data_IF_751050245757
#
_entry.id   IF_751050245757
#
_cell.length_a   1.000
_cell.length_b   1.000
_cell.length_c   1.000
_cell.angle_alpha   90.00
_cell.angle_beta   90.00
_cell.angle_gamma   90.00
#
_symmetry.space_group_name_H-M   'P 1'
#
loop_
_entity.id
_entity.type
_entity.pdbx_description
1 polymer ?
#
# COMPACT_ATOMS: atom_id res chain seq x y z
N UNK A 1 18.58 12.73 -26.46
CA UNK A 1 19.08 12.97 -25.08
C UNK A 1 19.95 13.74 -24.33
N UNK A 2 19.83 14.52 -23.71
CA UNK A 2 20.86 15.57 -23.16
C UNK A 2 21.43 15.01 -22.15
N UNK A 3 22.71 14.62 -22.25
CA UNK A 3 23.10 14.02 -21.30
C UNK A 3 23.83 15.05 -20.41
N UNK A 4 23.44 14.64 -19.18
CA UNK A 4 23.42 15.37 -17.55
C UNK A 4 24.89 15.36 -17.00
N UNK A 5 25.81 16.51 -16.92
CA UNK A 5 26.89 16.31 -16.02
C UNK A 5 25.89 15.75 -14.74
N UNK A 6 26.74 14.99 -13.79
CA UNK A 6 26.13 14.81 -12.49
C UNK A 6 26.47 16.08 -11.32
N UNK A 7 25.58 16.23 -10.18
CA UNK A 7 25.86 17.11 -9.77
C UNK A 7 27.29 16.85 -9.31
N UNK A 8 28.18 17.87 -8.58
CA UNK A 8 29.60 17.50 -7.76
C UNK A 8 29.82 18.04 -6.29
N UNK A 9 28.32 18.68 -5.90
CA UNK A 9 28.19 19.66 -5.06
C UNK A 9 26.92 18.52 -4.71
N UNK A 10 26.99 18.55 -2.55
CA UNK A 10 26.40 18.12 -1.97
C UNK A 10 25.29 19.17 -2.09
N UNK A 11 24.00 18.66 -1.90
CA UNK A 11 22.57 19.01 -1.51
C UNK A 11 22.69 19.96 -0.30
N UNK A 12 22.55 21.02 -0.42
CA UNK A 12 22.03 22.26 0.93
C UNK A 12 21.55 20.79 2.12
N UNK A 13 22.16 20.73 3.26
CA UNK A 13 21.25 20.13 4.41
C UNK A 13 20.18 21.10 5.30
N UNK A 14 18.87 20.47 4.96
CA UNK A 14 17.81 21.18 5.66
C UNK A 14 18.38 20.52 7.16
N UNK A 15 17.48 21.22 8.07
CA UNK A 15 17.61 20.91 9.78
C UNK A 15 16.60 20.12 9.84
N UNK A 16 16.98 18.45 10.67
CA UNK A 16 16.62 17.58 10.73
C UNK A 16 15.40 17.39 11.85
N UNK A 17 13.91 17.44 11.08
CA UNK A 17 13.16 16.67 12.39
C UNK A 17 13.08 15.49 13.05
N UNK A 18 12.84 15.12 13.93
CA UNK A 18 12.97 13.73 14.77
C UNK A 18 12.36 13.07 13.74
N UNK A 19 13.04 11.59 14.36
CA UNK A 19 12.52 10.63 13.36
C UNK A 19 11.49 10.25 14.17
N UNK A 20 10.12 9.54 13.36
CA UNK A 20 9.06 9.37 13.55
C UNK A 20 8.74 8.05 12.39
N UNK A 21 7.81 7.38 12.83
CA UNK A 21 6.56 6.38 11.74
C UNK A 21 6.38 7.68 10.62
N UNK A 22 6.52 7.36 9.23
CA UNK A 22 5.56 7.90 8.38
C UNK A 22 4.40 7.18 7.85
N UNK A 23 3.78 8.17 7.37
CA UNK A 23 2.69 7.87 6.49
C UNK A 23 2.97 8.13 4.98
N UNK A 24 2.54 6.93 3.91
CA UNK A 24 2.85 6.76 2.73
C UNK A 24 1.94 6.27 2.06
N UNK A 25 2.14 7.27 1.07
CA UNK A 25 0.77 7.14 0.24
C UNK A 25 1.17 6.85 -1.11
N UNK A 26 1.21 5.48 -2.01
CA UNK A 26 1.67 5.25 -3.61
C UNK A 26 0.20 5.38 -4.04
N UNK A 27 -0.27 6.18 -5.22
CA UNK A 27 -1.27 6.43 -6.01
C UNK A 27 -1.34 6.84 -7.47
N UNK A 28 -2.27 7.24 -8.55
CA UNK A 28 -2.05 7.25 -9.37
C UNK A 28 -2.50 6.22 -10.90
N UNK A 29 -2.55 6.35 -11.61
CA UNK A 29 -3.16 5.15 -12.60
C UNK A 29 -2.07 4.44 -13.40
N UNK A 30 -0.19 4.47 -12.80
CA UNK A 30 0.20 3.76 -13.37
C UNK A 30 0.74 2.47 -12.67
N UNK A 31 0.90 1.69 -13.42
CA UNK A 31 1.84 0.45 -12.66
C UNK A 31 2.98 0.99 -12.12
N UNK A 32 3.13 0.02 -11.15
CA UNK A 32 4.54 0.34 -9.99
C UNK A 32 3.83 0.85 -8.26
N UNK A 33 2.71 0.74 -7.95
CA UNK A 33 2.59 0.84 -6.90
C UNK A 33 2.69 0.02 -5.89
N UNK A 34 2.08 -0.92 -5.86
CA UNK A 34 2.14 -2.23 -4.73
C UNK A 34 3.27 -2.84 -4.68
N UNK A 35 4.18 -2.85 -6.20
CA UNK A 35 5.40 -3.83 -6.03
C UNK A 35 6.22 -2.19 -5.15
N UNK A 36 5.88 -1.24 -5.74
CA UNK A 36 6.84 -0.04 -4.41
C UNK A 36 6.33 -0.84 -2.99
N UNK A 37 5.26 -0.86 -2.76
CA UNK A 37 5.09 -1.33 -1.23
C UNK A 37 5.59 -2.73 -1.34
N UNK A 38 5.85 -3.50 -1.46
CA UNK A 38 6.42 -4.77 -1.13
C UNK A 38 7.78 -4.67 -1.58
N UNK A 39 8.86 -3.74 -1.78
CA UNK A 39 9.44 -3.66 -2.06
C UNK A 39 10.29 -2.62 -0.96
N UNK A 40 9.29 -1.85 -0.41
CA UNK A 40 9.58 -1.29 0.84
C UNK A 40 9.28 -2.22 2.33
N UNK A 41 8.24 -3.52 2.02
CA UNK A 41 8.33 -3.90 2.79
C UNK A 41 9.49 -5.48 3.18
N UNK A 42 10.08 -5.31 1.90
CA UNK A 42 11.30 -6.28 1.84
C UNK A 42 12.53 -5.56 2.59
N UNK A 43 12.14 -4.09 2.38
CA UNK A 43 13.11 -3.41 2.78
C UNK A 43 13.70 -3.46 4.28
N UNK A 44 12.60 -2.92 4.77
CA UNK A 44 12.47 -3.08 6.51
C UNK A 44 12.26 -4.29 6.72
N UNK A 45 11.66 -5.83 6.87
CA UNK A 45 12.31 -7.40 6.76
C UNK A 45 13.78 -7.40 7.12
N UNK A 46 14.21 -6.66 5.80
CA UNK A 46 15.98 -7.24 5.77
C UNK A 46 16.97 -6.57 6.61
N UNK A 47 16.05 -5.17 7.48
CA UNK A 47 17.11 -4.77 8.56
C UNK A 47 16.02 -5.54 9.73
N UNK A 48 15.30 -6.43 9.41
CA UNK A 48 14.81 -7.27 10.75
C UNK A 48 13.92 -5.98 11.69
N UNK A 49 13.11 -5.54 10.50
CA UNK A 49 11.98 -5.39 11.05
C UNK A 49 10.89 -6.09 11.19
N UNK A 50 9.79 -5.95 12.03
CA UNK A 50 8.56 -6.78 12.17
C UNK A 50 7.74 -5.86 11.16
N UNK A 51 7.12 -6.44 10.07
CA UNK A 51 6.49 -5.39 8.80
C UNK A 51 4.74 -6.98 8.91
N UNK A 52 3.93 -5.84 8.91
CA UNK A 52 2.36 -6.87 8.04
C UNK A 52 2.14 -6.35 7.26
N UNK A 53 1.45 -7.21 6.43
CA UNK A 53 0.90 -6.81 4.86
C UNK A 53 -0.48 -7.54 4.95
N UNK A 54 -1.55 -6.76 4.19
CA UNK A 54 -2.94 -6.97 4.29
C UNK A 54 -2.93 -6.10 2.48
N UNK A 55 -3.76 -7.19 1.84
CA UNK A 55 -4.00 -6.49 0.70
C UNK A 55 -5.67 -6.74 0.91
N UNK A 56 -5.92 -5.53 0.06
CA UNK A 56 -7.46 -5.10 0.17
C UNK A 56 -8.00 -5.50 -1.31
N UNK A 57 -9.61 -5.91 -1.77
CA UNK A 57 -10.13 -6.81 -2.68
C UNK A 57 -9.26 -8.10 -3.19
N UNK A 58 -8.19 -8.59 -2.33
CA UNK A 58 -8.04 -9.73 -2.92
C UNK A 58 -8.60 -11.01 -1.87
N UNK A 59 -8.85 -11.85 -2.61
CA UNK A 59 -8.98 -13.35 -1.93
C UNK A 59 -8.23 -14.07 -0.50
N UNK A 60 -8.34 -14.12 0.34
CA UNK A 60 -7.32 -15.17 1.15
C UNK A 60 -6.56 -15.98 0.66
N UNK A 61 -7.28 -17.05 -0.35
CA UNK A 61 -6.57 -17.77 -1.12
C UNK A 61 -5.37 -17.47 -2.44
N UNK A 62 -5.51 -16.23 -2.72
CA UNK A 62 -4.45 -15.38 -3.70
C UNK A 62 -3.26 -15.88 -3.37
N UNK A 63 -2.29 -16.44 -4.57
CA UNK A 63 -0.78 -17.04 -4.57
C UNK A 63 -0.37 -16.35 -6.14
N UNK A 64 -0.63 -15.15 -5.80
CA UNK A 64 0.46 -14.33 -6.81
C UNK A 64 1.94 -14.53 -6.06
N UNK A 65 2.91 -13.87 -7.09
CA UNK A 65 4.61 -13.96 -6.74
C UNK A 65 4.93 -13.44 -5.68
N UNK A 66 4.40 -12.43 -5.31
CA UNK A 66 4.46 -11.88 -4.12
C UNK A 66 3.82 -12.50 -2.59
N UNK A 67 3.31 -13.04 -2.70
CA UNK A 67 2.24 -14.41 -1.34
C UNK A 67 3.44 -15.49 -1.38
N UNK A 68 4.27 -16.19 -2.47
CA UNK A 68 4.71 -17.13 -2.48
C UNK A 68 6.14 -16.71 -1.83
N UNK A 69 6.57 -15.12 -2.41
CA UNK A 69 7.78 -14.83 -1.52
C UNK A 69 7.77 -14.94 0.07
N UNK A 70 6.51 -13.51 -0.22
CA UNK A 70 6.68 -13.53 1.70
C UNK A 70 5.80 -14.68 2.55
N UNK A 71 5.27 -15.65 2.10
CA UNK A 71 5.01 -16.86 2.87
C UNK A 71 6.29 -17.30 3.54
N UNK A 72 7.93 -17.54 2.17
CA UNK A 72 8.77 -17.82 2.34
C UNK A 72 9.52 -17.30 3.95
N UNK A 73 9.58 -16.23 3.34
CA UNK A 73 10.12 -14.98 4.12
C UNK A 73 9.46 -14.91 5.79
N UNK A 74 8.16 -15.84 6.13
CA UNK A 74 7.23 -15.85 7.18
C UNK A 74 6.67 -14.36 7.65
N UNK A 75 6.15 -13.68 6.76
CA UNK A 75 6.02 -12.84 6.61
C UNK A 75 4.53 -12.68 5.49
N UNK A 76 3.65 -13.47 5.90
CA UNK A 76 2.97 -13.79 4.54
C UNK A 76 1.44 -12.39 4.59
N UNK A 77 1.46 -12.31 3.19
CA UNK A 77 0.31 -11.36 2.91
C UNK A 77 -0.72 -11.93 2.89
N UNK A 78 -1.53 -11.20 3.45
CA UNK A 78 -2.88 -11.71 4.11
C UNK A 78 -4.28 -10.40 3.35
N UNK A 79 -4.83 -11.51 2.53
CA UNK A 79 -6.23 -10.96 1.36
C UNK A 79 -7.24 -10.62 2.28
N UNK A 80 -7.80 -9.89 2.10
CA UNK A 80 -8.68 -8.91 3.03
C UNK A 80 -10.37 -8.89 1.79
N UNK A 81 -10.46 -9.59 1.21
CA UNK A 81 -11.66 -9.37 -0.14
C UNK A 81 -12.05 -10.79 -0.66
N UNK A 82 -12.89 -10.69 -1.34
CA UNK A 82 -13.28 -11.80 -2.39
C UNK A 82 -13.35 -11.89 -3.23
N UNK A 83 -12.03 -10.79 -4.20
CA UNK A 83 -11.52 -10.74 -5.32
C UNK A 83 -12.61 -9.27 -6.04
N UNK A 84 -12.15 -9.88 -7.16
CA UNK A 84 -12.34 -8.09 -8.15
C UNK A 84 -13.64 -8.13 -8.15
N UNK A 85 -14.37 -6.48 -7.49
CA UNK A 85 -15.56 -6.11 -7.44
C UNK A 85 -16.71 -6.21 -8.32
N UNK A 86 -16.55 -5.99 -9.60
CA UNK A 86 -17.40 -6.54 -10.62
C UNK A 86 -17.46 -7.46 -11.41
N UNK A 87 -17.17 -8.60 -10.53
CA UNK A 87 -17.36 -10.74 -10.50
C UNK A 87 -18.01 -10.77 -9.30
N UNK A 88 -18.05 -9.48 -8.18
CA UNK A 88 -19.00 -10.12 -7.48
C UNK A 88 -20.65 -10.11 -7.73
N UNK A 89 -21.49 -10.99 -7.03
CA UNK A 89 -22.50 -11.13 -7.17
C UNK A 89 -23.28 -10.54 -5.70
N UNK A 90 -22.85 -9.85 -4.66
CA UNK A 90 -23.15 -9.50 -3.66
C UNK A 90 -22.10 -8.80 -2.71
N UNK A 91 -22.19 -6.92 -3.29
CA UNK A 91 -21.13 -6.06 -2.62
C UNK A 91 -21.33 -6.20 -1.45
N UNK A 92 -22.35 -6.37 -0.57
CA UNK A 92 -22.73 -6.36 0.53
C UNK A 92 -21.66 -6.93 1.19
N UNK A 93 -21.53 -8.16 1.13
CA UNK A 93 -20.62 -8.96 1.34
C UNK A 93 -19.47 -8.42 0.84
N UNK A 94 -18.97 -8.20 0.07
CA UNK A 94 -17.48 -7.28 -0.17
C UNK A 94 -17.13 -6.47 0.87
N UNK A 95 -18.62 -5.32 0.71
CA UNK A 95 -18.36 -4.14 1.92
C UNK A 95 -18.02 -4.78 3.16
N UNK A 96 -18.78 -5.70 3.73
CA UNK A 96 -18.39 -6.80 5.48
C UNK A 96 -16.69 -6.66 5.33
N UNK A 97 -16.35 -7.36 4.14
CA UNK A 97 -15.27 -8.22 4.32
C UNK A 97 -13.75 -7.42 4.23
N UNK A 98 -14.43 -6.30 3.72
CA UNK A 98 -13.62 -4.62 3.50
C UNK A 98 -13.66 -4.18 5.24
N UNK A 99 -14.77 -4.19 5.83
CA UNK A 99 -14.65 -3.41 6.80
C UNK A 99 -13.73 -4.84 8.15
N UNK A 100 -14.43 -5.78 7.95
CA UNK A 100 -13.53 -6.78 8.71
C UNK A 100 -12.07 -6.56 9.02
N UNK A 101 -11.60 -6.45 7.28
CA UNK A 101 -10.39 -6.19 7.08
C UNK A 101 -9.82 -5.10 7.82
N UNK A 102 -10.58 -3.98 7.51
CA UNK A 102 -9.55 -2.67 8.29
C UNK A 102 -9.57 -3.29 9.41
N UNK A 103 -10.51 -3.32 10.00
CA UNK A 103 -10.75 -3.27 11.96
C UNK A 103 -9.20 -4.37 12.21
N UNK A 104 -9.19 -5.54 11.16
CA UNK A 104 -7.81 -6.09 11.32
C UNK A 104 -6.30 -5.32 11.25
N UNK A 105 -6.69 -4.21 9.95
CA UNK A 105 -5.69 -3.49 9.89
C UNK A 105 -5.21 -2.22 10.95
N UNK A 106 -6.08 -1.73 11.18
CA UNK A 106 -6.35 -1.11 12.64
C UNK A 106 -5.85 -1.42 13.72
N UNK A 107 -6.31 -2.71 14.44
CA UNK A 107 -5.07 -3.81 15.03
C UNK A 107 -3.84 -3.17 15.01
N UNK A 108 -3.23 -3.70 14.05
CA UNK A 108 -2.00 -4.00 13.67
C UNK A 108 -1.44 -2.35 13.73
N UNK A 109 -2.06 -1.57 13.47
CA UNK A 109 -1.25 -0.38 13.45
C UNK A 109 -1.42 -0.06 14.73
N UNK A 110 -2.12 0.18 15.58
CA UNK A 110 -2.24 0.46 16.78
C UNK A 110 -1.59 -0.19 18.11
N UNK A 111 -1.61 -1.79 17.73
CA UNK A 111 -0.80 -2.26 18.83
C UNK A 111 1.01 -2.11 18.67
N UNK A 112 1.26 -1.14 17.66
CA UNK A 112 2.82 -1.04 17.90
C UNK A 112 3.42 -1.81 17.80
N UNK A 113 3.27 -3.03 17.40
CA UNK A 113 4.13 -4.47 17.34
C UNK A 113 5.09 -4.33 15.87
N UNK A 114 4.51 -3.81 15.10
CA UNK A 114 4.89 -3.49 13.39
C UNK A 114 5.49 -2.65 13.08
N UNK A 115 7.07 -2.29 13.09
CA UNK A 115 7.76 -1.56 11.86
C UNK A 115 6.62 -0.84 11.08
N UNK A 116 6.43 -1.77 10.31
CA UNK A 116 5.77 -1.49 8.80
C UNK A 116 4.43 -2.13 8.55
N UNK A 117 3.24 -1.45 8.66
CA UNK A 117 2.12 -1.80 8.33
C UNK A 117 1.57 -1.70 6.50
N UNK A 118 1.63 -2.27 5.95
CA UNK A 118 1.11 -2.05 4.15
C UNK A 118 -0.45 -2.31 4.24
N UNK A 119 -0.76 -1.54 3.80
CA UNK A 119 -2.59 -1.54 3.49
C UNK A 119 -2.70 -1.23 1.87
N UNK A 120 -2.54 -2.30 1.01
CA UNK A 120 -2.13 -2.64 -0.30
C UNK A 120 -3.75 -2.77 -1.00
N UNK A 121 -4.16 -1.74 -1.80
CA UNK A 121 -5.40 -1.36 -2.30
C UNK A 121 -6.39 -0.85 -1.47
N UNK A 122 -5.85 -0.12 -0.53
CA UNK A 122 -7.29 0.18 0.49
C UNK A 122 -7.87 1.73 -0.11
N UNK A 123 -7.37 2.06 -1.39
CA UNK A 123 -8.08 3.09 -1.70
C UNK A 123 -9.66 2.58 -1.96
N UNK A 124 -9.85 1.57 -2.68
CA UNK A 124 -11.05 0.66 -3.10
C UNK A 124 -12.01 1.21 -2.05
N UNK A 125 -12.04 0.20 -1.08
CA UNK A 125 -12.42 0.24 -0.16
C UNK A 125 -13.00 1.42 0.69
N UNK A 126 -12.20 2.69 0.45
CA UNK A 126 -12.73 3.93 0.96
C UNK A 126 -13.81 4.31 -0.35
N UNK A 127 -13.27 5.09 -1.86
CA UNK A 127 -13.76 5.43 -2.49
C UNK A 127 -15.49 5.02 -2.81
N UNK A 128 -15.30 3.36 -2.61
CA UNK A 128 -16.91 2.73 -2.40
C UNK A 128 -17.66 3.16 -1.52
N UNK A 129 -17.10 3.56 -0.27
CA UNK A 129 -17.84 4.05 1.07
C UNK A 129 -17.89 2.79 1.73
N UNK A 130 -17.25 1.59 1.61
CA UNK A 130 -17.60 0.40 2.04
C UNK A 130 -16.34 0.40 3.41
N UNK A 131 -15.68 1.14 3.89
CA UNK A 131 -15.15 1.79 5.13
C UNK A 131 -14.97 2.77 5.34
N UNK A 132 -15.81 3.45 6.58
CA UNK A 132 -15.17 5.24 6.66
C UNK A 132 -14.41 5.69 6.52
N UNK A 133 -14.39 7.07 5.94
CA UNK A 133 -12.91 7.70 5.93
C UNK A 133 -12.77 8.09 7.29
N UNK A 134 -13.67 8.49 7.96
CA UNK A 134 -13.22 9.45 9.26
C UNK A 134 -12.48 7.91 10.55
N UNK A 135 -12.97 6.96 9.94
CA UNK A 135 -12.32 5.92 10.74
C UNK A 135 -10.83 5.52 10.52
N UNK A 136 -10.70 5.50 8.94
CA UNK A 136 -9.35 5.41 8.99
C UNK A 136 -8.45 6.74 9.09
N UNK A 137 -8.69 7.82 8.99
CA UNK A 137 -8.16 9.09 9.17
C UNK A 137 -7.52 8.99 10.59
N UNK A 138 -8.86 8.83 11.62
CA UNK A 138 -8.12 8.80 13.13
C UNK A 138 -7.37 7.53 13.15
N UNK A 139 -7.80 6.90 12.83
CA UNK A 139 -6.49 5.24 13.29
C UNK A 139 -4.96 5.99 12.76
N UNK A 140 -5.13 6.52 11.63
CA UNK A 140 -3.63 6.96 11.30
C UNK A 140 -2.99 8.27 11.82
N UNK A 141 -3.84 8.91 12.25
CA UNK A 141 -3.50 10.35 13.24
C UNK A 141 -3.30 9.84 14.49
N UNK A 142 -3.80 8.61 15.07
CA UNK A 142 -3.36 8.72 16.51
C UNK A 142 -2.59 7.21 16.50
N UNK A 143 -1.94 6.55 15.25
CA UNK A 143 -1.07 5.30 15.51
C UNK A 143 0.30 5.78 16.75
N UNK A 144 0.62 4.79 16.52
CA UNK A 144 1.90 4.76 17.39
C UNK A 144 3.26 5.91 16.67
N UNK A 145 4.00 6.38 17.34
CA UNK A 145 4.89 7.81 16.37
C UNK A 145 6.00 6.61 15.71
N UNK A 146 6.14 5.08 16.22
CA UNK A 146 7.35 4.54 15.55
C UNK A 146 6.90 3.44 14.21
N UNK A 147 5.32 3.45 14.32
CA UNK A 147 4.51 2.65 13.36
C UNK A 147 4.81 3.40 11.57
N UNK A 148 5.22 2.66 11.00
CA UNK A 148 5.07 3.47 9.35
C UNK A 148 4.13 2.61 8.59
N UNK A 149 3.03 3.34 8.06
CA UNK A 149 2.15 2.87 7.42
C UNK A 149 2.24 3.53 6.04
N UNK A 150 2.16 2.05 5.13
CA UNK A 150 2.36 2.82 3.63
C UNK A 150 0.81 2.38 2.81
N UNK A 151 0.07 3.05 2.67
CA UNK A 151 -1.48 2.49 1.41
C UNK A 151 -1.04 2.65 0.00
N UNK A 152 -1.62 1.53 -0.46
CA UNK A 152 -1.49 2.07 -2.36
C UNK A 152 -3.01 2.10 -2.38
N UNK A 153 -3.09 2.65 -3.93
CA UNK A 153 -4.58 2.45 -5.20
C UNK A 153 -4.70 3.70 -5.21
N UNK A 154 -5.41 3.60 -6.64
CA UNK A 154 -5.75 4.67 -7.54
C UNK A 154 -7.19 5.45 -6.59
N UNK A 155 -6.88 6.46 -7.21
CA UNK A 155 -7.97 7.83 -6.10
C UNK A 155 -7.87 7.87 -4.57
N UNK A 156 -6.28 8.08 -4.19
CA UNK A 156 -6.81 8.46 -2.88
C UNK A 156 -7.48 9.19 -2.44
N UNK A 157 -8.18 8.89 -1.47
CA UNK A 157 -9.35 10.42 -0.63
C UNK A 157 -8.20 11.79 -0.28
N UNK A 158 -8.92 12.64 -0.81
CA UNK A 158 -7.90 14.03 -0.12
C UNK A 158 -7.66 13.82 0.89
N UNK A 159 -8.53 13.77 1.99
CA UNK A 159 -8.27 12.94 3.47
C UNK A 159 -6.96 12.80 4.00
N UNK A 160 -6.83 11.58 3.12
CA UNK A 160 -5.57 10.49 3.28
C UNK A 160 -4.44 11.41 3.26
N UNK A 161 -4.40 12.36 1.55
CA UNK A 161 -3.49 12.93 1.38
C UNK A 161 -2.91 14.04 2.00
N UNK A 162 -3.59 14.80 2.69
CA UNK A 162 -3.64 16.03 3.79
C UNK A 162 -2.64 15.48 4.72
N UNK A 163 -2.99 13.89 5.36
CA UNK A 163 -2.22 13.75 6.25
C UNK A 163 -1.28 12.91 6.56
N UNK A 164 -0.79 12.42 5.09
CA UNK A 164 0.59 12.26 4.50
C UNK A 164 1.84 12.56 4.53
N UNK A 165 2.41 11.92 5.34
CA UNK A 165 4.26 12.53 4.87
C UNK A 165 4.64 12.40 3.88
N UNK A 166 4.19 11.69 3.06
CA UNK A 166 4.72 11.14 1.63
C UNK A 166 3.60 10.67 0.75
N UNK A 167 3.40 11.61 -0.36
CA UNK A 167 2.71 10.77 -1.52
C UNK A 167 3.81 10.92 -2.79
N UNK A 168 3.16 9.92 -3.18
CA UNK A 168 3.85 9.64 -4.54
C UNK A 168 2.66 9.27 -5.67
N UNK A 169 2.77 10.05 -6.78
CA UNK A 169 1.43 10.02 -7.80
C UNK A 169 2.32 8.60 -9.03
N UNK A 170 2.07 7.64 -8.92
CA UNK A 170 2.63 6.80 -10.29
C UNK A 170 2.08 6.94 -11.48
N UNK A 171 2.14 8.37 -12.10
CA UNK A 171 1.63 8.47 -13.51
C UNK A 171 1.70 7.64 -14.62
N UNK A 172 1.05 7.08 -15.27
CA UNK A 172 0.78 6.55 -16.57
C UNK A 172 1.23 7.05 -17.38
N UNK A 173 2.86 7.24 -18.10
CA UNK A 173 3.39 7.28 -19.51
C UNK A 173 3.09 6.46 -20.58
N UNK A 174 3.23 5.82 -20.14
CA UNK A 174 2.77 4.24 -20.94
C UNK A 174 2.47 2.93 -20.46
N UNK A 175 1.65 2.25 -21.17
CA UNK A 175 1.46 0.71 -20.29
C UNK A 175 1.31 0.10 -21.77
N UNK A 176 2.14 -1.29 -21.07
CA UNK A 176 2.10 -2.25 -22.17
C UNK A 176 0.91 -3.03 -22.96
N UNK A 177 -0.08 -2.76 -21.43
CA UNK A 177 -1.32 -3.31 -22.22
C UNK A 177 -2.05 -2.41 -23.30
N UNK A 178 -1.86 -1.22 -23.21
CA UNK A 178 -2.23 -0.51 -24.75
C UNK A 178 -2.06 -0.75 -25.78
N UNK A 179 -0.97 -1.18 -25.74
CA UNK A 179 -0.46 -2.19 -26.80
C UNK A 179 -0.72 -3.25 -27.08
N UNK A 180 -1.67 -3.74 -26.75
CA UNK A 180 -1.89 -5.04 -26.97
C UNK A 180 -1.84 -6.17 -26.10
N UNK A 181 -0.51 -5.92 -25.43
CA UNK A 181 0.31 -7.09 -24.65
C UNK A 181 -0.45 -7.47 -23.61
N UNK A 182 -0.99 -8.79 -23.27
CA UNK A 182 -1.50 -9.14 -22.35
C UNK A 182 -0.43 -9.72 -21.17
N UNK A 183 -1.07 -9.44 -19.87
CA UNK A 183 -0.87 -9.80 -18.42
C UNK A 183 0.39 -10.84 -18.75
N UNK A 184 1.78 -11.04 -18.28
CA UNK A 184 3.10 -11.62 -17.72
C UNK A 184 3.31 -12.23 -16.56
N UNK A 185 2.94 -13.51 -16.83
CA UNK A 185 3.44 -14.02 -15.13
C UNK A 185 5.04 -13.71 -15.04
N UNK A 186 5.12 -13.54 -13.52
CA UNK A 186 5.98 -12.33 -12.51
C UNK A 186 6.57 -11.06 -12.99
N UNK A 187 5.36 -10.34 -13.69
CA UNK A 187 5.34 -9.01 -14.28
C UNK A 187 3.63 -8.83 -13.85
N UNK A 188 2.41 -8.94 -13.93
CA UNK A 188 1.30 -8.40 -13.93
C UNK A 188 0.57 -10.22 -13.24
N UNK A 189 0.91 -10.73 -12.82
CA UNK A 189 0.16 -11.95 -12.39
C UNK A 189 -0.73 -11.65 -11.55
#
# INVERSE_FOLDING_TARGET
MDIQTPPTEAPQQREHAERRGLLIVNTGDGKGKSTAAFGLALRAFGRGKAVRIFQFMKVPSARFGEHRAFEQLGIPIEGLGDGFSWKSKDLEHSAQLAREGWQRAAAAITSGEHFLVVLDELTYPLIYGWVPIDEVVQTLKNRPKEVHVLLTGRDCPPEIIEIADTVSEVKKIKHAYEAGIPAQRGIED
#
